data_IF_586662866977
#
_entry.id   IF_586662866977
#
_cell.length_a   1.000
_cell.length_b   1.000
_cell.length_c   1.000
_cell.angle_alpha   90.00
_cell.angle_beta   90.00
_cell.angle_gamma   90.00
#
_symmetry.space_group_name_H-M   'P 1'
#
loop_
_entity.id
_entity.type
_entity.pdbx_description
1 polymer ?
#
# COMPACT_ATOMS: atom_id res chain seq x y z
N UNK A 1 -2.67 7.31 38.37
CA UNK A 1 -3.54 7.15 37.58
C UNK A 1 -3.95 5.76 37.71
N UNK A 2 -4.75 4.70 38.22
CA UNK A 2 -5.43 4.05 38.79
C UNK A 2 -6.05 3.33 37.05
N UNK A 3 -5.82 3.51 36.20
CA UNK A 3 -6.54 3.28 34.76
C UNK A 3 -7.56 2.37 35.08
N UNK A 4 -7.75 0.98 35.88
CA UNK A 4 -8.56 0.33 36.82
C UNK A 4 -8.95 0.31 38.14
N UNK A 5 -10.00 0.87 38.68
CA UNK A 5 -10.63 1.37 39.38
C UNK A 5 -10.71 -0.97 40.15
N UNK A 6 -9.57 -1.56 40.14
CA UNK A 6 -9.69 -2.91 40.63
C UNK A 6 -9.04 -3.05 42.11
N UNK A 7 -9.56 -3.56 42.89
CA UNK A 7 -8.94 -4.05 43.93
C UNK A 7 -7.52 -4.53 43.60
N UNK A 8 -6.55 -4.28 44.27
CA UNK A 8 -5.32 -4.42 43.74
C UNK A 8 -5.15 -5.83 43.97
N UNK A 9 -5.57 -7.09 44.83
CA UNK A 9 -5.77 -8.57 44.96
C UNK A 9 -6.33 -9.02 43.77
N UNK A 10 -6.89 -8.31 43.04
CA UNK A 10 -7.51 -8.38 41.55
C UNK A 10 -6.19 -8.55 40.53
N UNK A 11 -5.29 -7.41 40.24
CA UNK A 11 -4.48 -7.39 39.60
C UNK A 11 -3.66 -8.67 39.01
N UNK A 12 -3.79 -9.23 38.09
CA UNK A 12 -2.87 -9.88 38.04
C UNK A 12 -1.02 -9.91 38.03
N UNK A 13 -0.27 -10.48 38.43
CA UNK A 13 1.23 -10.65 38.59
C UNK A 13 1.76 -10.21 36.38
N UNK A 14 2.70 -9.91 36.53
CA UNK A 14 2.85 -10.03 35.43
C UNK A 14 3.20 -10.81 34.41
N UNK A 15 3.94 -12.02 35.23
CA UNK A 15 3.83 -13.45 34.93
C UNK A 15 2.70 -13.77 34.31
N UNK A 16 1.78 -14.03 35.30
CA UNK A 16 0.27 -14.55 34.73
C UNK A 16 -0.13 -13.43 33.54
N UNK A 17 -0.12 -12.63 33.86
CA UNK A 17 -0.70 -11.55 32.55
C UNK A 17 -0.03 -12.03 31.34
N UNK A 18 1.61 -12.34 31.49
CA UNK A 18 2.23 -12.88 30.21
C UNK A 18 1.38 -14.12 29.67
N UNK A 19 1.48 -15.10 30.62
CA UNK A 19 0.73 -16.01 30.11
C UNK A 19 -0.20 -15.70 29.87
N UNK A 20 -1.61 -15.42 29.78
CA UNK A 20 -2.77 -14.93 29.83
C UNK A 20 -2.74 -14.68 28.29
N UNK A 21 -1.98 -13.52 28.21
CA UNK A 21 -1.82 -13.07 26.78
C UNK A 21 -1.82 -14.06 25.23
N UNK A 22 -0.84 -15.26 25.56
CA UNK A 22 -0.77 -16.14 25.00
C UNK A 22 -1.87 -16.74 24.32
N UNK A 23 -2.88 -17.05 25.38
CA UNK A 23 -3.89 -17.83 24.82
C UNK A 23 -4.70 -16.71 24.29
N UNK A 24 -4.67 -15.56 24.02
CA UNK A 24 -5.62 -14.79 23.31
C UNK A 24 -5.33 -15.19 21.78
N UNK A 25 -6.19 -15.39 21.09
CA UNK A 25 -6.16 -15.80 19.62
C UNK A 25 -5.85 -14.92 18.43
N UNK A 26 -4.91 -14.60 17.43
CA UNK A 26 -4.65 -13.57 16.62
C UNK A 26 -5.53 -13.15 16.51
N UNK A 27 -7.18 -13.72 15.98
CA UNK A 27 -8.26 -13.26 15.30
C UNK A 27 -8.51 -12.78 16.26
N UNK A 28 -8.61 -12.48 17.98
CA UNK A 28 -9.55 -11.47 18.63
C UNK A 28 -8.59 -9.79 18.55
N UNK A 29 -7.52 -9.77 17.73
CA UNK A 29 -6.62 -8.47 18.20
C UNK A 29 -7.33 -7.95 16.27
N UNK A 30 -7.40 -8.64 15.37
CA UNK A 30 -7.92 -8.41 14.08
C UNK A 30 -8.98 -7.88 14.22
N UNK A 31 -10.20 -8.81 15.00
CA UNK A 31 -11.35 -8.16 15.38
C UNK A 31 -11.31 -6.69 15.86
N UNK A 32 -10.56 -6.95 17.36
CA UNK A 32 -10.80 -5.29 17.81
C UNK A 32 -9.77 -4.33 16.68
N UNK A 33 -9.03 -4.88 16.18
CA UNK A 33 -8.83 -3.68 14.78
C UNK A 33 -9.82 -3.19 14.02
N UNK A 34 -10.74 -4.01 13.53
CA UNK A 34 -11.45 -3.61 12.95
C UNK A 34 -12.66 -2.94 13.26
N UNK A 35 -12.96 -3.65 14.50
CA UNK A 35 -14.06 -2.51 15.27
C UNK A 35 -13.84 -0.95 15.48
N UNK A 36 -12.51 -1.01 16.29
CA UNK A 36 -11.98 0.24 16.48
C UNK A 36 -11.91 1.35 15.03
N UNK A 37 -10.96 0.35 14.03
CA UNK A 37 -11.28 1.28 12.94
C UNK A 37 -12.56 1.57 12.18
N UNK A 38 -13.59 0.67 12.62
CA UNK A 38 -14.78 0.92 11.68
C UNK A 38 -15.75 2.38 12.85
N UNK A 39 -15.16 2.18 14.26
CA UNK A 39 -16.02 3.41 15.45
C UNK A 39 -15.25 4.42 14.97
N UNK A 40 -14.18 5.21 14.40
CA UNK A 40 -14.15 6.29 14.38
C UNK A 40 -14.94 6.43 12.74
N UNK A 41 -15.65 7.89 12.72
CA UNK A 41 -16.32 8.66 12.03
C UNK A 41 -15.73 8.70 10.95
N UNK A 42 -15.55 8.45 9.67
CA UNK A 42 -14.70 8.72 8.22
C UNK A 42 -15.02 10.66 9.08
N UNK A 43 -13.61 10.99 8.74
CA UNK A 43 -13.39 12.45 9.57
C UNK A 43 -14.39 13.31 8.92
N UNK A 44 -14.97 14.35 9.69
CA UNK A 44 -16.10 15.30 9.57
C UNK A 44 -14.86 16.51 8.74
N UNK A 45 -13.11 16.12 9.29
CA UNK A 45 -12.52 17.26 8.64
C UNK A 45 -11.92 16.66 6.96
N UNK A 46 -11.93 17.48 5.59
CA UNK A 46 -11.71 16.97 4.62
C UNK A 46 -10.99 18.36 4.40
N UNK A 47 -10.13 17.32 3.06
CA UNK A 47 -9.70 18.37 1.81
C UNK A 47 -10.34 18.90 0.83
N UNK A 48 -10.86 19.59 0.76
CA UNK A 48 -11.58 20.06 -0.45
C UNK A 48 -13.08 19.18 -0.68
N UNK A 49 -13.56 18.93 0.52
CA UNK A 49 -14.50 17.72 0.33
C UNK A 49 -13.58 16.39 0.19
N UNK A 50 -12.50 16.20 0.10
CA UNK A 50 -12.09 14.50 0.11
C UNK A 50 -11.56 14.05 0.98
N UNK A 51 -11.43 12.77 1.03
CA UNK A 51 -10.47 12.17 2.41
C UNK A 51 -8.73 11.82 1.53
N UNK A 52 -8.38 12.08 2.23
CA UNK A 52 -6.73 11.19 2.05
C UNK A 52 -6.35 10.12 2.41
N UNK A 53 -6.25 9.33 1.53
CA UNK A 53 -5.29 7.70 2.45
C UNK A 53 -4.21 7.79 2.25
N UNK A 54 -3.11 7.25 3.01
CA UNK A 54 -1.83 7.25 2.52
C UNK A 54 -1.38 5.51 2.83
N UNK A 55 -1.03 5.29 2.20
CA UNK A 55 -0.21 4.11 2.07
C UNK A 55 1.41 4.31 2.44
N UNK A 56 1.83 3.34 3.58
CA UNK A 56 3.11 3.56 3.71
C UNK A 56 3.76 2.31 4.46
N UNK A 57 5.15 1.73 3.99
CA UNK A 57 5.68 0.57 4.99
C UNK A 57 6.48 0.80 5.95
N UNK A 58 7.03 0.25 6.81
CA UNK A 58 7.85 0.15 7.89
C UNK A 58 7.87 -1.00 8.66
N UNK A 59 9.71 -1.01 8.93
CA UNK A 59 9.87 -2.20 9.30
C UNK A 59 9.76 -2.54 10.73
N UNK A 60 9.22 -3.51 11.22
CA UNK A 60 9.35 -3.61 13.04
C UNK A 60 10.11 -4.73 13.48
N UNK A 61 11.27 -4.42 14.43
CA UNK A 61 11.91 -5.47 14.66
C UNK A 61 11.43 -5.99 16.16
N UNK A 62 11.19 -7.29 16.13
CA UNK A 62 10.75 -7.99 17.50
C UNK A 62 11.76 -9.19 17.64
N UNK A 63 11.61 -9.34 18.85
CA UNK A 63 12.34 -10.68 20.00
C UNK A 63 13.16 -11.71 19.13
N UNK A 64 14.21 -11.83 18.59
CA UNK A 64 15.36 -12.67 17.82
C UNK A 64 14.84 -14.29 17.98
N UNK A 65 14.44 -14.79 16.46
CA UNK A 65 13.94 -16.33 16.61
C UNK A 65 14.54 -16.61 15.35
N UNK A 66 15.64 -17.13 15.28
CA UNK A 66 16.51 -18.21 14.40
C UNK A 66 15.53 -19.03 13.15
N UNK A 67 14.07 -19.65 14.17
CA UNK A 67 13.65 -20.71 13.35
C UNK A 67 12.36 -19.35 12.53
N UNK A 68 12.11 -18.83 12.57
CA UNK A 68 11.52 -17.88 11.99
C UNK A 68 11.91 -17.31 10.12
N UNK A 69 12.49 -17.86 9.91
CA UNK A 69 13.32 -18.03 8.52
C UNK A 69 12.88 -16.84 7.50
N UNK A 70 11.88 -16.50 7.22
CA UNK A 70 11.15 -15.42 6.57
C UNK A 70 11.49 -14.21 6.99
N UNK A 71 11.52 -13.71 8.65
CA UNK A 71 11.41 -12.88 9.03
C UNK A 71 12.87 -12.62 9.55
N UNK A 72 14.00 -13.86 9.60
CA UNK A 72 15.25 -13.57 10.23
C UNK A 72 16.53 -13.32 9.27
N UNK A 73 16.94 -12.08 9.78
CA UNK A 73 18.15 -11.08 9.14
C UNK A 73 19.53 -11.86 10.00
N UNK A 74 19.98 -12.49 8.58
CA UNK A 74 21.70 -12.57 9.18
C UNK A 74 22.74 -11.89 9.54
N UNK A 75 23.15 -11.90 10.70
CA UNK A 75 24.45 -11.06 10.66
C UNK A 75 25.43 -11.00 9.38
N UNK A 76 25.97 -9.69 9.08
CA UNK A 76 26.79 -9.96 8.23
C UNK A 76 28.21 -9.93 8.59
N UNK A 77 28.39 -10.01 10.06
CA UNK A 77 29.98 -10.25 10.22
C UNK A 77 29.37 -11.48 11.56
N UNK A 78 30.55 -12.08 12.24
CA UNK A 78 30.59 -12.99 12.60
C UNK A 78 30.19 -12.61 14.26
N UNK A 79 30.78 -11.27 14.71
CA UNK A 79 30.48 -10.61 15.61
C UNK A 79 29.15 -10.22 16.22
N UNK A 80 28.27 -9.83 15.44
CA UNK A 80 26.96 -9.79 15.42
C UNK A 80 25.62 -10.60 15.69
N UNK A 81 25.24 -9.83 16.35
CA UNK A 81 23.73 -10.90 16.45
C UNK A 81 22.36 -10.82 15.49
N UNK A 82 22.02 -11.96 14.28
CA UNK A 82 21.07 -11.49 13.77
C UNK A 82 19.62 -10.97 14.30
N UNK A 83 18.98 -10.43 13.86
CA UNK A 83 17.20 -9.76 14.06
C UNK A 83 16.30 -10.32 13.23
N UNK A 84 15.02 -10.51 13.87
CA UNK A 84 13.91 -10.73 13.35
C UNK A 84 13.41 -9.05 12.86
N UNK A 85 12.25 -9.17 11.95
CA UNK A 85 11.72 -7.93 11.56
C UNK A 85 10.56 -8.40 10.52
N UNK A 86 9.52 -7.80 10.83
CA UNK A 86 8.16 -7.98 9.99
C UNK A 86 8.15 -6.77 9.35
N UNK A 87 7.23 -6.84 8.16
CA UNK A 87 7.01 -5.60 7.27
C UNK A 87 6.08 -5.23 7.63
N UNK A 88 5.27 -4.10 8.57
CA UNK A 88 4.15 -3.55 8.50
C UNK A 88 3.75 -2.22 7.13
N UNK A 89 2.68 -2.89 7.04
CA UNK A 89 2.09 -1.39 5.80
C UNK A 89 0.89 -1.05 6.34
N UNK A 90 0.72 0.01 5.98
CA UNK A 90 -0.92 1.12 6.77
C UNK A 90 -1.20 1.92 6.10
N UNK A 91 -2.80 1.62 5.83
CA UNK A 91 -4.12 2.11 5.09
C UNK A 91 -4.33 3.37 6.01
N UNK A 92 -3.74 4.51 5.81
CA UNK A 92 -4.02 5.51 7.33
C UNK A 92 -5.01 6.89 6.41
N UNK A 93 -5.69 7.46 7.17
CA UNK A 93 -6.58 8.75 7.04
C UNK A 93 -5.60 9.98 6.97
N UNK A 94 -5.00 10.61 6.57
CA UNK A 94 -3.61 11.72 6.74
C UNK A 94 -4.28 12.99 7.16
N UNK A 95 -5.65 12.77 7.66
CA UNK A 95 -5.87 14.10 8.54
C UNK A 95 -6.26 13.28 9.61
N UNK A 96 -6.92 12.38 9.74
CA UNK A 96 -7.66 11.76 11.38
C UNK A 96 -6.51 10.92 12.05
N UNK A 97 -5.48 10.86 11.36
CA UNK A 97 -4.37 9.69 11.53
C UNK A 97 -5.24 8.39 11.91
N UNK A 98 -6.32 7.95 11.27
CA UNK A 98 -6.73 6.47 11.46
C UNK A 98 -6.26 5.68 10.95
N UNK A 99 -5.85 4.44 11.49
CA UNK A 99 -5.76 3.62 10.16
C UNK A 99 -6.71 3.01 9.54
N UNK A 100 -6.64 2.88 9.04
CA UNK A 100 -8.16 2.03 8.06
C UNK A 100 -8.37 0.69 7.94
N UNK A 101 -6.64 0.26 7.72
CA UNK A 101 -6.13 -1.29 7.08
C UNK A 101 -4.80 -1.91 7.66
N UNK A 102 -4.13 -2.70 7.80
CA UNK A 102 -3.17 -3.07 7.96
C UNK A 102 -2.57 -4.27 7.57
N UNK A 103 -1.20 -4.37 6.60
CA UNK A 103 -1.31 -5.17 6.25
C UNK A 103 0.33 -5.90 6.61
N UNK A 104 0.38 -7.10 7.17
CA UNK A 104 1.61 -7.34 7.78
C UNK A 104 2.05 -8.58 6.87
N UNK A 105 4.07 -8.47 6.62
CA UNK A 105 4.18 -9.27 5.78
C UNK A 105 5.60 -9.84 6.18
N UNK A 106 6.18 -11.12 6.06
CA UNK A 106 7.54 -11.34 6.26
C UNK A 106 8.56 -10.07 5.88
N UNK A 107 9.28 -10.00 6.94
CA UNK A 107 10.90 -9.18 6.79
C UNK A 107 11.23 -9.49 5.75
N UNK A 108 11.87 -10.49 5.40
CA UNK A 108 12.99 -11.17 4.13
C UNK A 108 12.47 -10.28 2.63
N UNK A 109 10.93 -11.15 2.22
CA UNK A 109 10.38 -10.44 0.66
C UNK A 109 9.07 -9.62 0.58
N UNK A 110 9.32 -8.60 1.37
CA UNK A 110 7.86 -7.48 1.29
C UNK A 110 7.80 -6.87 0.17
N UNK A 111 6.62 -7.32 -0.28
CA UNK A 111 5.68 -6.40 -1.21
C UNK A 111 4.95 -5.44 -0.92
N UNK A 112 5.34 -4.22 -1.00
CA UNK A 112 4.75 -3.22 -0.83
C UNK A 112 2.95 -2.89 -1.48
N UNK A 113 3.36 -3.18 -2.72
CA UNK A 113 2.32 -3.07 -3.61
C UNK A 113 1.03 -3.95 -3.91
N UNK A 114 1.55 -5.27 -3.25
CA UNK A 114 0.69 -6.32 -3.18
C UNK A 114 0.32 -6.02 -1.48
N UNK A 115 0.73 -5.27 -0.81
CA UNK A 115 -0.16 -4.89 0.24
C UNK A 115 -1.01 -3.98 0.17
N UNK A 116 -1.00 -2.83 -0.81
CA UNK A 116 -1.42 -2.17 -0.77
C UNK A 116 -2.77 -2.74 -2.06
N UNK A 117 -2.76 -3.40 -2.62
CA UNK A 117 -3.67 -4.18 -3.64
C UNK A 117 -4.61 -4.76 -2.67
N UNK A 118 -3.93 -6.01 -1.43
CA UNK A 118 -5.05 -6.38 -1.08
C UNK A 118 -5.84 -4.84 0.03
N UNK A 119 -5.31 -4.00 0.37
CA UNK A 119 -6.05 -2.98 1.29
C UNK A 119 -7.08 -2.58 0.43
N UNK A 120 -6.71 -2.20 -0.67
CA UNK A 120 -7.71 -1.54 -2.03
C UNK A 120 -8.90 -2.71 -2.13
N UNK A 121 -8.52 -4.23 -2.00
CA UNK A 121 -9.52 -4.82 -2.46
C UNK A 121 -10.54 -4.84 -1.23
N UNK A 122 -9.56 -4.70 -0.15
CA UNK A 122 -10.80 -4.41 1.50
C UNK A 122 -11.69 -3.23 1.64
N UNK A 123 -11.02 -2.17 0.81
CA UNK A 123 -11.45 -1.13 0.95
C UNK A 123 -12.52 -0.63 -0.30
N UNK A 124 -14.06 -0.54 0.27
CA UNK A 124 -15.39 -0.71 -0.06
C UNK A 124 -16.57 0.80 0.19
N UNK A 125 -15.90 1.73 0.18
CA UNK A 125 -16.38 2.61 0.74
C UNK A 125 -18.02 3.46 -0.03
N UNK A 126 -18.72 4.27 0.27
CA UNK A 126 -19.98 3.89 -0.33
C UNK A 126 -19.94 5.39 -1.59
N UNK A 127 -18.92 5.90 -1.14
CA UNK A 127 -18.78 7.32 -2.42
C UNK A 127 -17.39 7.06 -2.84
N UNK A 128 -17.24 6.31 -3.94
CA UNK A 128 -15.34 6.14 -4.15
C UNK A 128 -14.90 7.68 -4.27
N UNK A 129 -15.81 8.52 -4.86
CA UNK A 129 -14.64 9.60 -5.19
C UNK A 129 -14.42 10.27 -4.65
N UNK A 130 -14.75 10.62 -3.60
CA UNK A 130 -14.79 11.79 -2.62
C UNK A 130 -13.47 10.96 -1.55
N UNK A 131 -12.66 9.85 -2.18
CA UNK A 131 -11.31 9.28 -1.55
C UNK A 131 -9.98 9.55 -2.56
N UNK A 132 -9.30 10.08 -2.17
CA UNK A 132 -8.14 10.19 -2.85
C UNK A 132 -6.51 9.37 -2.42
N UNK A 133 -6.39 8.42 -2.71
CA UNK A 133 -5.51 7.16 -2.86
C UNK A 133 -4.00 8.56 -3.16
N UNK A 134 -2.74 7.96 -1.66
CA UNK A 134 -1.57 8.85 -1.97
C UNK A 134 -0.82 8.03 -1.65
N UNK A 135 0.51 7.71 -2.47
CA UNK A 135 1.69 6.52 -1.97
C UNK A 135 2.74 6.84 -2.61
N UNK A 136 4.16 6.65 -1.95
CA UNK A 136 5.32 7.17 -2.41
C UNK A 136 6.09 6.48 -3.67
N UNK A 137 6.93 6.53 -4.26
CA UNK A 137 7.54 6.11 -5.65
C UNK A 137 7.86 4.83 -5.41
N UNK A 138 7.90 3.83 -4.47
CA UNK A 138 7.83 2.87 -4.67
C UNK A 138 6.40 1.62 -4.67
N UNK A 139 5.74 2.45 -4.69
CA UNK A 139 4.12 2.20 -4.82
C UNK A 139 4.04 2.57 -6.74
N UNK A 140 4.88 2.90 -7.18
CA UNK A 140 5.10 3.11 -8.56
C UNK A 140 4.40 2.04 -9.31
N UNK A 141 3.09 1.98 -9.98
CA UNK A 141 2.66 1.01 -10.60
C UNK A 141 1.95 0.93 -11.41
N UNK A 142 1.70 0.78 -12.71
CA UNK A 142 0.13 1.26 -13.27
C UNK A 142 -0.67 -0.12 -12.96
N UNK A 143 -0.52 -1.24 -12.90
CA UNK A 143 -1.41 -2.04 -12.02
C UNK A 143 -2.05 -1.79 -10.54
N UNK A 144 -1.78 -0.81 -10.10
CA UNK A 144 -1.93 0.04 -9.11
C UNK A 144 -2.91 1.32 -9.13
N UNK A 145 -2.82 1.77 -10.46
CA UNK A 145 -3.51 2.88 -10.88
C UNK A 145 -4.42 2.21 -11.66
N UNK A 146 -4.44 1.53 -12.26
CA UNK A 146 -5.64 0.81 -12.85
C UNK A 146 -6.94 0.27 -11.79
N UNK A 147 -6.03 -0.36 -10.40
CA UNK A 147 -6.82 -0.86 -9.61
C UNK A 147 -7.89 -0.05 -9.10
N UNK A 148 -7.03 1.26 -8.36
CA UNK A 148 -8.02 2.96 -8.35
C UNK A 148 -9.12 3.54 -9.47
N UNK A 149 -8.42 3.00 -10.37
CA UNK A 149 -9.49 3.66 -11.84
C UNK A 149 -10.53 2.39 -11.87
N UNK A 150 -10.38 1.17 -11.65
CA UNK A 150 -11.38 -0.07 -11.47
C UNK A 150 -12.55 0.31 -10.18
N UNK A 151 -11.98 1.04 -8.94
CA UNK A 151 -12.77 0.94 -7.99
C UNK A 151 -13.34 2.44 -7.65
N UNK A 152 -13.10 3.43 -9.33
CA UNK A 152 -13.32 4.94 -9.17
C UNK A 152 -12.99 5.95 -7.79
N UNK A 153 -11.61 5.45 -7.32
CA UNK A 153 -10.63 6.57 -6.56
C UNK A 153 -10.12 6.94 -7.38
N UNK A 154 -9.82 8.16 -6.65
CA UNK A 154 -8.95 9.47 -7.02
C UNK A 154 -7.64 8.83 -7.01
N UNK A 155 -6.52 9.25 -7.68
CA UNK A 155 -5.08 8.99 -6.95
C UNK A 155 -4.26 9.86 -7.30
N UNK A 156 -2.83 10.26 -6.40
CA UNK A 156 -1.89 10.93 -6.04
C UNK A 156 -0.61 10.31 -6.06
N UNK A 157 0.10 9.78 -7.01
CA UNK A 157 1.37 8.65 -6.55
C UNK A 157 2.56 9.70 -6.97
N UNK A 158 3.69 9.75 -6.21
CA UNK A 158 4.89 10.34 -6.28
C UNK A 158 5.46 9.28 -7.39
N UNK A 159 6.28 9.36 -8.43
CA UNK A 159 6.82 8.70 -9.48
C UNK A 159 8.31 8.73 -9.26
N UNK A 160 8.84 7.95 -9.84
CA UNK A 160 10.49 8.28 -9.65
C UNK A 160 10.41 9.05 -10.70
N UNK A 161 12.09 9.51 -10.96
CA UNK A 161 12.58 10.79 -12.09
C UNK A 161 12.28 9.68 -13.70
N UNK A 162 11.85 10.66 -14.70
CA UNK A 162 11.96 10.40 -15.83
C UNK A 162 13.01 9.79 -16.20
N UNK A 163 13.86 10.10 -15.96
CA UNK A 163 15.51 9.23 -16.40
C UNK A 163 15.87 8.19 -15.96
N UNK A 164 14.69 7.73 -14.47
CA UNK A 164 14.84 6.47 -14.21
C UNK A 164 14.54 5.48 -15.39
N UNK A 165 14.97 4.46 -15.94
CA UNK A 165 14.15 3.43 -16.70
C UNK A 165 13.25 2.67 -15.91
N UNK A 166 13.44 2.56 -14.23
CA UNK A 166 12.25 1.95 -13.46
C UNK A 166 11.24 2.70 -13.10
N UNK A 167 10.72 3.98 -14.30
CA UNK A 167 9.83 4.96 -13.84
C UNK A 167 9.17 4.51 -15.07
N UNK A 168 7.64 4.78 -14.68
CA UNK A 168 6.41 4.61 -15.55
C UNK A 168 6.81 5.91 -16.45
N UNK A 169 7.03 6.83 -16.47
CA UNK A 169 7.46 8.15 -17.29
C UNK A 169 8.75 8.15 -17.90
N UNK A 170 9.38 6.83 -17.76
CA UNK A 170 10.78 7.24 -18.68
C UNK A 170 10.19 6.90 -20.23
N UNK A 171 9.50 6.42 -20.51
CA UNK A 171 9.26 6.63 -21.57
C UNK A 171 8.46 8.07 -22.32
N UNK A 172 8.23 8.96 -21.21
CA UNK A 172 7.83 10.18 -21.56
C UNK A 172 8.64 11.56 -21.34
N UNK A 173 9.97 10.81 -20.88
CA UNK A 173 11.26 11.28 -20.58
C UNK A 173 11.75 13.11 -21.97
N UNK A 174 11.48 12.39 -22.67
CA UNK A 174 11.81 13.37 -23.81
C UNK A 174 10.36 14.42 -24.19
N UNK A 175 9.02 14.06 -23.52
CA UNK A 175 7.67 15.09 -23.65
C UNK A 175 7.82 16.23 -22.58
N UNK A 176 8.72 15.42 -21.36
CA UNK A 176 8.90 16.62 -20.24
C UNK A 176 9.71 18.13 -20.75
N UNK A 177 9.48 19.23 -19.48
CA UNK A 177 10.41 19.93 -20.06
C UNK A 177 11.84 19.93 -19.50
N UNK A 178 12.86 19.96 -20.04
CA UNK A 178 14.13 20.01 -19.11
C UNK A 178 14.54 21.41 -18.61
N UNK A 179 13.85 22.58 -18.60
CA UNK A 179 14.01 23.53 -18.26
C UNK A 179 13.56 24.19 -16.98
N UNK A 180 12.42 23.38 -16.54
CA UNK A 180 11.62 23.82 -15.78
C UNK A 180 11.88 22.95 -14.47
N UNK A 181 11.71 23.93 -13.29
CA UNK A 181 11.75 23.00 -11.75
C UNK A 181 10.44 22.45 -12.04
N UNK A 182 9.22 23.34 -12.22
CA UNK A 182 8.11 22.95 -12.06
C UNK A 182 7.33 23.24 -13.21
N UNK A 183 6.30 21.99 -13.09
CA UNK A 183 5.17 22.10 -14.73
C UNK A 183 4.03 21.55 -14.29
N UNK A 184 3.19 21.56 -15.30
CA UNK A 184 1.83 20.87 -15.13
C UNK A 184 1.79 19.87 -16.75
N UNK A 185 1.49 19.06 -16.84
CA UNK A 185 1.66 18.42 -18.41
C UNK A 185 0.18 17.22 -18.17
N UNK A 186 -0.06 17.31 -19.45
CA UNK A 186 -1.20 16.42 -19.63
C UNK A 186 -0.29 14.78 -20.82
N UNK A 187 -0.40 14.18 -19.81
CA UNK A 187 -0.02 12.70 -21.64
C UNK A 187 -0.91 11.83 -21.49
N UNK A 188 -1.99 11.90 -22.97
CA UNK A 188 -2.60 10.77 -23.51
C UNK A 188 -1.59 9.64 -23.93
N UNK A 189 -2.14 8.38 -23.38
CA UNK A 189 -1.39 7.25 -23.84
C UNK A 189 -2.65 6.16 -24.15
N UNK A 190 -2.85 5.31 -25.19
CA UNK A 190 -3.54 4.04 -25.28
C UNK A 190 -2.68 2.77 -24.92
N UNK A 191 -3.32 2.65 -23.81
CA UNK A 191 -2.91 1.44 -23.18
C UNK A 191 -3.71 -0.21 -23.85
N UNK A 192 -2.49 -1.11 -24.47
CA UNK A 192 -2.80 -2.32 -25.22
C UNK A 192 -1.95 -3.58 -24.83
N UNK A 193 -2.82 -4.26 -24.99
CA UNK A 193 -1.57 -6.15 -24.79
C UNK A 193 -1.36 -6.68 -26.36
N UNK A 194 -1.53 -6.06 -27.12
CA UNK A 194 -1.70 -6.13 -28.64
C UNK A 194 0.17 -5.84 -29.37
N UNK A 195 0.66 -6.81 -29.32
CA UNK A 195 2.71 -6.35 -30.36
C UNK A 195 2.65 -6.23 -31.58
N UNK A 196 1.32 -5.44 -31.64
CA UNK A 196 1.47 -5.12 -33.48
C UNK A 196 2.64 -4.63 -33.77
N UNK A 197 3.43 -4.56 -35.39
CA UNK A 197 4.18 -3.51 -35.69
C UNK A 197 3.62 -2.15 -35.66
N UNK A 198 2.43 -2.15 -36.21
CA UNK A 198 2.08 -0.71 -36.27
C UNK A 198 2.37 0.10 -34.72
N UNK A 199 1.47 -0.56 -33.75
CA UNK A 199 1.91 -0.03 -32.29
C UNK A 199 3.21 0.29 -31.70
N UNK A 200 4.40 -0.54 -32.26
CA UNK A 200 5.62 -0.44 -32.41
C UNK A 200 6.33 0.65 -32.78
N UNK A 201 5.69 0.74 -33.78
CA UNK A 201 5.91 1.96 -34.92
C UNK A 201 5.48 3.64 -34.45
N UNK A 202 4.08 3.54 -33.25
CA UNK A 202 3.22 4.49 -32.90
C UNK A 202 3.70 4.74 -30.82
N UNK A 203 4.62 4.23 -30.85
CA UNK A 203 5.45 3.99 -29.28
C UNK A 203 4.81 5.16 -28.52
N UNK A 204 5.01 6.94 -29.29
CA UNK A 204 4.19 8.10 -29.13
C UNK A 204 2.94 8.42 -28.94
N UNK A 205 2.39 7.25 -29.68
CA UNK A 205 0.79 7.11 -28.73
C UNK A 205 0.23 6.21 -28.04
N UNK A 206 0.91 4.48 -28.68
CA UNK A 206 0.70 3.84 -27.63
C UNK A 206 1.31 2.99 -26.86
N UNK A 207 1.08 2.87 -25.26
CA UNK A 207 2.26 1.95 -24.33
C UNK A 207 1.27 0.39 -24.28
N UNK A 208 2.46 -0.35 -24.86
CA UNK A 208 2.04 -1.82 -24.42
C UNK A 208 2.41 -2.26 -23.21
N UNK A 209 0.95 -3.02 -22.84
CA UNK A 209 1.42 -3.80 -21.60
C UNK A 209 1.46 -5.37 -21.36
N UNK A 210 2.66 -5.70 -20.88
CA UNK A 210 3.23 -7.64 -21.36
C UNK A 210 1.79 -8.15 -20.54
N UNK A 211 1.17 -8.70 -20.65
CA UNK A 211 0.43 -10.26 -20.47
C UNK A 211 1.17 -10.50 -19.17
N UNK A 212 1.00 -9.73 -18.15
CA UNK A 212 1.86 -10.76 -16.84
C UNK A 212 1.11 -11.00 -15.79
N UNK A 213 1.34 -11.73 -14.65
CA UNK A 213 0.94 -12.40 -13.68
C UNK A 213 0.74 -10.65 -12.81
N UNK A 214 1.40 -9.83 -13.11
CA UNK A 214 1.54 -8.32 -12.54
C UNK A 214 0.52 -7.50 -12.60
N UNK A 215 -0.38 -7.54 -13.51
CA UNK A 215 -1.42 -7.04 -14.42
C UNK A 215 -2.10 -7.49 -13.95
N UNK A 216 -3.16 -7.69 -13.00
CA UNK A 216 -4.71 -7.89 -13.55
C UNK A 216 -5.60 -7.14 -13.57
N UNK A 217 -5.25 -6.08 -12.89
CA UNK A 217 -6.33 -4.92 -13.20
C UNK A 217 -6.64 -4.40 -14.34
N UNK A 218 -5.21 -4.29 -14.94
CA UNK A 218 -5.22 -3.55 -16.18
C UNK A 218 -6.26 -4.59 -17.33
N UNK A 219 -6.35 -5.87 -17.52
CA UNK A 219 -7.30 -6.72 -18.20
C UNK A 219 -8.33 -6.40 -17.17
N UNK A 220 -8.97 -6.93 -16.18
CA UNK A 220 -10.37 -6.23 -16.09
C UNK A 220 -10.70 -4.49 -16.43
N UNK A 221 -10.10 -3.79 -16.09
CA UNK A 221 -10.21 -2.70 -16.36
C UNK A 221 -10.60 -2.31 -18.30
N UNK A 222 -9.71 -3.00 -19.03
CA UNK A 222 -10.02 -3.46 -20.72
C UNK A 222 -11.45 -3.83 -21.13
N UNK A 223 -11.57 -5.32 -19.69
CA UNK A 223 -13.15 -5.75 -20.15
C UNK A 223 -14.06 -4.71 -19.72
N UNK A 224 -13.92 -4.22 -19.26
CA UNK A 224 -14.99 -3.11 -18.37
C UNK A 224 -15.27 -1.74 -19.69
N UNK A 225 -13.86 -1.57 -20.40
CA UNK A 225 -14.06 -0.75 -21.61
C UNK A 225 -14.40 -1.17 -23.06
N UNK A 226 -14.07 -2.61 -22.85
CA UNK A 226 -14.69 -2.96 -24.69
C UNK A 226 -15.92 -3.53 -24.49
N UNK A 227 -17.23 -3.04 -23.82
CA UNK A 227 -18.16 -2.74 -24.33
C UNK A 227 -19.33 -1.41 -24.57
N UNK A 228 -18.03 -0.69 -24.15
CA UNK A 228 -18.12 1.02 -24.84
C UNK A 228 -18.11 1.12 -26.39
#
# INVERSE_FOLDING_TARGET
MDYFDLDPDLIPSQSAFCQRRRQISLSAFEYLFSEFSSSFPSTTDKFKDHCILACDGCHVVYATNSDIIEDYNKPRLIDYKGYNHMHLNGFVDVISKAFLDVVIQPGQQPDEREALHSMLDHFTPDDPQKYIITADRGYESYDLLFHCELKNLGYVFRVKSPSSPKSILSYYASELPDDLEEFDVTIKRFFTDKATNIMKSQSDVYRYINPSKNTPHFYELLRKNSHL
#
